data_IF_859492871118
#
_entry.id   IF_859492871118
#
_cell.length_a   1.000
_cell.length_b   1.000
_cell.length_c   1.000
_cell.angle_alpha   90.00
_cell.angle_beta   90.00
_cell.angle_gamma   90.00
#
_symmetry.space_group_name_H-M   'P 1'
#
loop_
_entity.id
_entity.type
_entity.pdbx_description
1 polymer ?
#
# COMPACT_ATOMS: atom_id res chain seq x y z
N UNK A 1 -1.63 -1.67 24.89
CA UNK A 1 -1.44 -0.38 24.59
C UNK A 1 -2.48 0.61 25.04
N UNK A 2 -2.02 2.16 25.91
CA UNK A 2 -3.10 2.83 25.86
C UNK A 2 -4.69 3.28 24.57
N UNK A 3 -5.40 3.80 24.92
CA UNK A 3 -6.29 4.25 23.49
C UNK A 3 -6.03 5.56 23.29
N UNK A 4 -4.77 6.37 24.25
CA UNK A 4 -4.29 7.27 23.53
C UNK A 4 -3.09 6.94 22.66
N UNK A 5 -2.47 6.39 23.20
CA UNK A 5 -1.32 5.92 21.97
C UNK A 5 -1.97 5.15 20.78
N UNK A 6 -2.99 4.20 20.87
CA UNK A 6 -3.15 4.02 20.09
C UNK A 6 -3.94 4.86 18.78
N UNK A 7 -4.64 5.86 19.50
CA UNK A 7 -4.85 6.83 18.52
C UNK A 7 -3.74 7.67 17.79
N UNK A 8 -3.17 8.09 18.32
CA UNK A 8 -1.83 8.94 17.65
C UNK A 8 -0.78 7.79 16.92
N UNK A 9 -0.96 6.74 17.26
CA UNK A 9 0.26 5.33 16.68
C UNK A 9 0.42 5.87 15.28
N UNK A 10 -0.82 5.94 14.32
CA UNK A 10 -0.61 5.99 13.36
C UNK A 10 -1.34 7.40 12.47
N UNK A 11 -1.06 8.27 13.62
CA UNK A 11 -1.91 10.28 12.96
C UNK A 11 -1.33 10.09 12.05
N UNK A 12 0.22 10.24 11.70
CA UNK A 12 0.89 10.97 10.03
C UNK A 12 0.11 10.19 9.06
N UNK A 13 -0.09 9.01 8.99
CA UNK A 13 -0.79 8.37 8.00
C UNK A 13 -1.93 8.47 7.78
N UNK A 14 -3.11 8.28 9.17
CA UNK A 14 -4.41 8.46 8.56
C UNK A 14 -4.80 10.13 8.20
N UNK A 15 -3.75 11.02 8.65
CA UNK A 15 -3.92 12.53 8.55
C UNK A 15 -3.74 12.73 6.50
N UNK A 16 -2.25 11.97 6.19
CA UNK A 16 -1.84 12.07 5.14
C UNK A 16 -3.20 11.33 4.44
N UNK A 17 -3.32 10.71 4.54
CA UNK A 17 -4.61 9.55 3.86
C UNK A 17 -5.89 9.98 3.94
N UNK A 18 -6.57 10.61 4.60
CA UNK A 18 -7.87 11.93 4.27
C UNK A 18 -7.28 13.01 3.13
N UNK A 19 -5.86 13.58 3.66
CA UNK A 19 -5.35 14.77 2.35
C UNK A 19 -5.64 13.91 1.13
N UNK A 20 -4.54 13.15 1.09
CA UNK A 20 -4.80 12.40 -0.20
C UNK A 20 -6.22 12.16 -0.80
N UNK A 21 -7.01 11.59 -0.08
CA UNK A 21 -8.38 11.00 -0.63
C UNK A 21 -9.36 12.52 -1.19
N UNK A 22 -9.06 13.69 -0.47
CA UNK A 22 -9.09 14.87 -1.09
C UNK A 22 -9.01 15.68 -2.27
N UNK A 23 -7.41 15.47 -2.14
CA UNK A 23 -6.67 15.86 -3.73
C UNK A 23 -7.01 15.05 -4.29
N UNK A 24 -6.86 13.42 -4.56
CA UNK A 24 -6.78 12.91 -5.39
C UNK A 24 -8.35 12.52 -5.81
N UNK A 25 -9.65 13.38 -5.45
CA UNK A 25 -10.77 12.74 -5.38
C UNK A 25 -11.12 11.21 -5.18
N UNK A 26 -10.19 10.59 -5.16
CA UNK A 26 -9.93 9.08 -4.43
C UNK A 26 -11.97 8.65 -4.10
N UNK A 27 -11.75 7.46 -4.57
CA UNK A 27 -13.14 6.91 -4.50
C UNK A 27 -13.60 5.38 -3.62
N UNK A 28 -14.61 5.39 -2.58
CA UNK A 28 -14.73 4.24 -1.77
C UNK A 28 -14.48 2.93 -3.38
N UNK A 29 -13.92 1.61 -3.07
CA UNK A 29 -13.80 1.10 -4.44
C UNK A 29 -13.94 -0.60 -3.67
N UNK A 30 -13.98 -0.81 -2.34
CA UNK A 30 -14.30 -1.97 -1.78
C UNK A 30 -13.26 -2.43 -0.17
N UNK A 31 -13.35 -3.46 0.04
CA UNK A 31 -12.28 -3.47 1.64
C UNK A 31 -11.88 -4.77 1.49
N UNK A 32 -10.54 -5.32 1.96
CA UNK A 32 -10.21 -6.29 1.85
C UNK A 32 -9.29 -6.14 3.41
N UNK A 33 -9.96 -7.34 4.46
CA UNK A 33 -9.59 -7.54 5.22
C UNK A 33 -10.28 -6.10 6.38
N UNK A 34 -9.15 -5.85 7.19
CA UNK A 34 -9.60 -4.57 7.82
C UNK A 34 -9.25 -3.13 7.04
N UNK A 35 -8.55 -3.14 5.86
CA UNK A 35 -8.29 -2.37 5.10
C UNK A 35 -9.41 -1.31 3.87
N UNK A 36 -9.85 -0.27 4.19
CA UNK A 36 -10.46 0.18 3.03
C UNK A 36 -10.11 0.72 1.80
N UNK A 37 -10.63 -0.11 1.02
CA UNK A 37 -10.08 -0.01 -0.60
C UNK A 37 -10.82 1.44 -1.41
N UNK A 38 -9.55 2.40 -2.29
CA UNK A 38 -9.73 3.30 -2.48
C UNK A 38 -9.41 3.12 -4.51
N UNK A 39 -10.38 3.79 -5.13
CA UNK A 39 -9.59 3.71 -6.55
C UNK A 39 -9.10 5.39 -6.50
N UNK A 40 -8.08 5.84 -7.18
CA UNK A 40 -7.80 6.97 -7.64
C UNK A 40 -6.91 7.09 -8.87
N UNK A 41 -6.82 8.38 -9.55
CA UNK A 41 -6.70 8.32 -10.90
C UNK A 41 -5.13 7.69 -11.12
N UNK A 42 -4.47 8.42 -10.12
CA UNK A 42 -2.77 7.87 -10.28
C UNK A 42 -2.49 6.48 -10.79
N UNK A 43 -1.12 6.65 -11.18
CA UNK A 43 -0.43 5.52 -11.47
C UNK A 43 -0.23 4.84 -10.02
N UNK A 44 0.22 3.23 -9.81
CA UNK A 44 0.54 2.37 -8.73
C UNK A 44 -0.80 3.00 -7.62
N UNK A 45 0.11 2.41 -6.57
CA UNK A 45 -0.83 1.53 -5.63
C UNK A 45 0.02 2.31 -4.17
N UNK A 46 -0.70 2.88 -3.31
CA UNK A 46 -0.16 2.93 -1.73
C UNK A 46 -0.62 2.75 -0.65
N UNK A 47 -0.30 2.55 0.23
CA UNK A 47 -1.17 2.28 1.45
C UNK A 47 -0.41 3.18 2.76
N UNK A 48 -1.36 3.64 3.41
CA UNK A 48 -1.18 4.59 5.01
C UNK A 48 -2.52 4.13 5.92
N UNK A 49 -2.00 3.78 6.89
CA UNK A 49 -2.85 3.20 7.95
C UNK A 49 -3.57 2.11 7.42
N UNK A 50 -4.97 2.40 7.20
CA UNK A 50 -5.58 0.84 6.78
C UNK A 50 -6.35 1.49 5.68
N UNK A 51 -5.59 2.31 5.00
CA UNK A 51 -6.39 2.57 3.33
C UNK A 51 -5.07 2.99 2.31
N UNK A 52 -6.25 1.84 1.27
CA UNK A 52 -5.51 0.90 0.29
C UNK A 52 -5.97 2.01 -1.06
N UNK A 53 -4.37 2.51 -1.71
CA UNK A 53 -5.67 3.25 -2.91
C UNK A 53 -5.11 2.34 -3.89
N UNK A 54 -5.76 2.01 -5.26
CA UNK A 54 -5.44 1.49 -6.00
C UNK A 54 -5.80 2.27 -7.19
N UNK A 55 -4.90 2.06 -8.41
CA UNK A 55 -5.52 2.18 -10.18
C UNK A 55 -6.49 1.97 -10.74
N UNK A 56 -7.05 1.15 -10.02
CA UNK A 56 -7.94 0.03 -10.69
C UNK A 56 -9.74 -0.08 -9.47
N UNK A 57 -10.47 -0.02 -10.22
CA UNK A 57 -12.03 -0.31 -9.08
C UNK A 57 -12.03 -1.93 -8.98
N UNK A 58 -12.96 -2.39 -7.65
CA UNK A 58 -12.98 -3.42 -6.86
C UNK A 58 -13.97 -3.38 -7.40
N UNK A 59 -14.54 -4.12 -8.27
CA UNK A 59 -15.73 -5.13 -8.24
C UNK A 59 -16.40 -5.69 -7.10
N UNK A 60 -17.59 -5.62 -6.05
CA UNK A 60 -17.46 -5.93 -4.79
C UNK A 60 -17.76 -7.40 -5.06
N UNK A 61 -18.56 -7.92 -5.76
CA UNK A 61 -20.09 -8.74 -6.17
C UNK A 61 -18.78 -9.65 -7.09
N UNK A 62 -17.69 -9.88 -7.65
CA UNK A 62 -16.79 -10.78 -8.81
C UNK A 62 -15.41 -10.50 -8.69
N UNK A 63 -14.94 -9.30 -8.49
CA UNK A 63 -14.16 -8.83 -9.49
C UNK A 63 -12.79 -9.09 -8.60
N UNK A 64 -12.44 -9.55 -7.28
CA UNK A 64 -11.14 -9.53 -6.39
C UNK A 64 -11.15 -11.26 -7.15
N UNK A 65 -12.30 -12.36 -7.14
CA UNK A 65 -11.75 -13.85 -7.23
C UNK A 65 -11.72 -13.95 -8.39
N UNK A 66 -11.60 -13.51 -9.31
CA UNK A 66 -11.22 -13.55 -10.67
C UNK A 66 -10.12 -13.37 -11.54
N UNK A 67 -9.64 -12.12 -10.63
CA UNK A 67 -7.84 -11.66 -11.52
C UNK A 67 -7.07 -12.24 -10.18
N UNK A 68 -6.78 -12.65 -10.39
CA UNK A 68 -5.35 -12.90 -9.68
C UNK A 68 -4.40 -11.82 -9.30
N UNK A 69 -3.66 -11.14 -10.58
CA UNK A 69 -3.10 -10.14 -10.10
C UNK A 69 -3.31 -9.18 -9.49
N UNK A 70 -4.35 -8.64 -9.65
CA UNK A 70 -5.91 -7.44 -8.66
C UNK A 70 -5.74 -8.14 -6.61
N UNK A 71 -5.43 -9.43 -7.04
CA UNK A 71 -5.73 -9.86 -5.75
C UNK A 71 -4.37 -9.60 -5.35
N UNK A 72 -3.31 -10.56 -5.87
CA UNK A 72 -1.96 -10.06 -5.21
C UNK A 72 -1.60 -8.25 -5.14
N UNK A 73 -1.95 -7.67 -5.85
CA UNK A 73 -1.74 -6.60 -5.87
C UNK A 73 -1.98 -5.67 -4.06
N UNK A 74 -3.53 -6.33 -4.28
CA UNK A 74 -4.45 -5.89 -3.34
C UNK A 74 -3.71 -6.45 -2.17
N UNK A 75 -3.15 -7.75 -1.59
CA UNK A 75 -2.40 -8.52 -0.64
C UNK A 75 -1.09 -7.67 -0.33
N UNK A 76 -0.29 -7.44 -1.59
CA UNK A 76 1.00 -6.21 -1.66
C UNK A 76 0.87 -5.00 -0.65
N UNK A 77 -0.18 -4.60 -0.81
CA UNK A 77 -0.67 -3.19 -0.61
C UNK A 77 -1.18 -3.39 0.96
N UNK A 78 -1.49 -4.64 1.49
CA UNK A 78 -2.69 -4.50 2.38
C UNK A 78 -0.91 -4.89 3.52
N UNK A 79 0.06 -5.88 2.91
CA UNK A 79 1.69 -5.91 3.70
C UNK A 79 1.89 -4.66 4.12
N UNK A 80 2.06 -3.28 3.69
CA UNK A 80 2.12 -2.12 4.02
C UNK A 80 1.05 -1.43 4.68
N UNK A 81 -0.04 -2.16 4.98
CA UNK A 81 -0.98 -1.54 6.36
C UNK A 81 -0.18 -2.21 7.20
N UNK A 82 0.21 -3.22 7.37
CA UNK A 82 0.42 -3.93 8.29
C UNK A 82 1.89 -3.66 9.00
N UNK A 83 2.95 -3.37 8.14
CA UNK A 83 4.16 -2.43 8.46
C UNK A 83 3.71 -1.29 8.90
N UNK A 84 2.22 -0.55 8.79
CA UNK A 84 2.00 1.00 9.43
C UNK A 84 1.90 0.28 10.43
N UNK A 85 0.83 -0.61 10.70
CA UNK A 85 0.49 -0.81 11.97
C UNK A 85 1.71 -1.27 13.09
N UNK A 86 2.80 -2.02 12.63
CA UNK A 86 4.01 -2.40 13.44
C UNK A 86 5.52 -0.99 13.70
N UNK A 87 5.33 -0.23 12.60
CA UNK A 87 5.97 0.98 13.19
C UNK A 87 5.44 2.24 13.40
N UNK A 88 3.95 2.20 13.64
CA UNK A 88 3.43 3.26 13.71
C UNK A 88 3.81 5.10 13.37
N UNK A 89 4.31 5.75 14.39
CA UNK A 89 5.38 7.12 14.12
C UNK A 89 6.05 6.96 13.15
N UNK A 90 6.63 5.92 12.56
CA UNK A 90 7.99 6.04 11.97
C UNK A 90 7.65 5.38 10.80
N UNK A 91 6.46 4.74 10.35
CA UNK A 91 6.41 3.98 8.65
C UNK A 91 6.86 4.88 7.81
N UNK A 92 5.97 6.64 7.88
CA UNK A 92 6.63 7.68 6.67
C UNK A 92 7.69 7.29 6.27
N UNK A 93 8.88 7.33 7.27
CA UNK A 93 10.27 7.45 7.41
C UNK A 93 11.35 6.79 6.57
N UNK A 94 10.69 4.84 7.31
CA UNK A 94 11.35 3.69 7.30
C UNK A 94 10.69 2.91 6.31
N UNK A 95 9.56 3.28 5.83
CA UNK A 95 8.69 2.63 4.67
C UNK A 95 8.16 3.37 3.44
N UNK A 96 7.25 4.49 3.71
CA UNK A 96 6.70 5.39 3.14
C UNK A 96 7.92 6.20 2.14
N UNK A 97 8.49 6.62 2.52
CA UNK A 97 9.56 7.53 1.90
C UNK A 97 10.34 6.82 1.02
N UNK A 98 11.24 6.09 1.51
CA UNK A 98 11.67 4.87 0.86
C UNK A 98 10.81 4.29 -0.49
N UNK A 99 9.87 3.58 -0.16
CA UNK A 99 8.93 3.46 -0.90
C UNK A 99 9.11 4.00 -2.22
N UNK A 100 8.50 5.19 -2.49
CA UNK A 100 8.29 6.36 -2.77
C UNK A 100 9.21 6.67 -3.63
N UNK A 101 10.26 7.18 -3.06
CA UNK A 101 11.64 6.84 -3.86
C UNK A 101 11.82 6.11 -4.54
N UNK A 102 12.21 4.49 -4.66
CA UNK A 102 11.99 3.51 -5.06
C UNK A 102 11.31 3.33 -6.56
N UNK A 103 10.17 3.55 -6.06
CA UNK A 103 9.04 3.70 -7.05
C UNK A 103 9.24 4.93 -8.18
N UNK A 104 9.52 5.85 -7.48
CA UNK A 104 9.78 7.47 -8.58
C UNK A 104 10.75 7.74 -8.37
N UNK A 105 11.91 7.16 -8.18
CA UNK A 105 13.22 7.71 -8.76
C UNK A 105 13.95 6.23 -9.32
N UNK A 106 14.17 5.21 -9.30
CA UNK A 106 14.81 4.43 -9.96
C UNK A 106 14.09 3.33 -10.89
N UNK A 107 13.60 3.92 -11.55
CA UNK A 107 12.11 3.12 -12.50
C UNK A 107 13.50 2.12 -13.49
N UNK A 108 13.99 3.78 -13.82
CA UNK A 108 15.19 3.55 -15.31
C UNK A 108 16.35 2.42 -14.67
N UNK A 109 16.45 2.64 -13.66
CA UNK A 109 17.89 1.65 -12.73
C UNK A 109 17.05 0.11 -12.53
N UNK A 110 16.34 0.39 -12.42
CA UNK A 110 15.77 -1.31 -12.29
C UNK A 110 15.68 -2.06 -13.91
N UNK A 111 15.37 -1.06 -14.83
CA UNK A 111 14.68 -1.23 -16.05
C UNK A 111 16.50 -2.29 -16.56
N UNK A 112 17.57 -1.45 -16.18
CA UNK A 112 18.88 -1.34 -16.56
C UNK A 112 19.22 -2.29 -16.23
N UNK A 113 19.36 -2.64 -15.03
CA UNK A 113 19.91 -4.01 -14.02
C UNK A 113 19.26 -4.86 -14.39
N UNK A 114 18.05 -5.15 -14.52
CA UNK A 114 17.34 -6.29 -14.38
C UNK A 114 16.62 -6.33 -12.98
N UNK A 115 16.62 -5.36 -12.45
CA UNK A 115 16.33 -5.79 -11.04
C UNK A 115 15.15 -5.56 -10.63
N UNK A 116 14.39 -6.65 -9.96
CA UNK A 116 12.33 -6.50 -9.61
C UNK A 116 11.96 -5.24 -8.48
N UNK A 117 11.26 -4.37 -8.46
CA UNK A 117 10.57 -3.71 -7.97
C UNK A 117 10.39 -4.57 -6.36
N UNK A 118 9.64 -5.26 -6.32
CA UNK A 118 9.68 -6.08 -5.41
C UNK A 118 10.36 -6.82 -4.23
N UNK A 119 11.90 -6.89 -5.23
CA UNK A 119 13.72 -7.06 -4.34
C UNK A 119 14.02 -5.92 -3.39
N UNK A 120 13.46 -4.78 -3.17
CA UNK A 120 13.52 -3.77 -2.37
C UNK A 120 13.39 -4.12 -0.90
N UNK A 121 13.89 -3.24 -0.11
CA UNK A 121 13.43 -4.22 1.32
C UNK A 121 11.77 -4.04 1.71
N UNK A 122 11.43 -2.77 1.11
CA UNK A 122 10.17 -1.91 1.91
C UNK A 122 9.12 -3.09 1.41
N UNK A 123 9.15 -3.39 -0.25
CA UNK A 123 8.29 -4.14 -0.99
C UNK A 123 8.31 -5.89 -0.60
N UNK A 124 9.72 -6.20 -0.96
CA UNK A 124 10.07 -7.48 0.00
C UNK A 124 9.21 -7.88 0.75
N UNK A 125 9.06 -7.11 2.21
CA UNK A 125 7.91 -7.19 3.19
C UNK A 125 6.65 -6.86 3.01
N UNK A 126 6.48 -6.42 2.37
CA UNK A 126 5.09 -6.01 2.35
C UNK A 126 5.04 -7.70 1.72
N UNK A 127 5.23 -7.78 0.75
CA UNK A 127 5.18 -9.18 0.42
C UNK A 127 4.91 -10.14 1.20
N UNK A 128 5.82 -10.34 2.29
CA UNK A 128 5.85 -11.31 3.15
C UNK A 128 4.60 -11.33 4.29
N UNK A 129 4.85 -10.38 4.19
CA UNK A 129 3.55 -9.52 5.63
C UNK A 129 1.62 -9.90 4.74
N UNK A 130 1.88 -9.62 3.67
CA UNK A 130 0.97 -9.53 2.73
C UNK A 130 0.56 -11.28 2.68
N UNK A 131 1.24 -11.87 2.55
CA UNK A 131 1.54 -13.15 1.89
C UNK A 131 1.47 -13.30 0.30
N UNK A 132 2.23 -12.61 -0.16
CA UNK A 132 2.03 -12.86 -1.25
C UNK A 132 3.62 -13.54 -1.88
N UNK A 133 3.47 -15.02 -2.99
CA UNK A 133 4.52 -15.17 -3.40
C UNK A 133 4.84 -14.89 -4.89
N UNK A 134 6.52 -14.94 -5.26
CA UNK A 134 6.27 -13.93 -6.41
C UNK A 134 7.56 -14.94 -7.02
N UNK A 135 7.38 -15.71 -8.23
CA UNK A 135 8.15 -15.96 -9.03
C UNK A 135 9.39 -15.71 -8.75
N UNK A 136 10.81 -15.82 -9.28
CA UNK A 136 11.95 -15.31 -9.58
C UNK A 136 12.52 -15.98 -10.85
#
# INVERSE_FOLDING_TARGET
MSKWLSRIWEAPQKALAHIIIKLSKATPTGQYSKAKLYHWKWKGGMSLSNYIFLPFEVDTDEGILINTWKLDYIAHEYGHTLQSHKLGLVYLLVIGLPSLIWAGCFDKYREKHGVSYYSFYTEKWADKLGGVERED
#
